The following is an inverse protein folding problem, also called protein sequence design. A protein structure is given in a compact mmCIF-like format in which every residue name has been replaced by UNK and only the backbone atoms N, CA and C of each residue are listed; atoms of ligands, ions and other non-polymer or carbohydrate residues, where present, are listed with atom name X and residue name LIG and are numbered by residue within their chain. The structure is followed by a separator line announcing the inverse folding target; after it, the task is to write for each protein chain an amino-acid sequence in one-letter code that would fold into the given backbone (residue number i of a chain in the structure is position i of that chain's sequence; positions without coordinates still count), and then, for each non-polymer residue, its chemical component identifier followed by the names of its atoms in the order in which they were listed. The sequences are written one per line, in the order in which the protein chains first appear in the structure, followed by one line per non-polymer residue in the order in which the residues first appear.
data_IF_908220543292
#
_entry.id   IF_908220543292
#
_cell.length_a   1.000
_cell.length_b   1.000
_cell.length_c   1.000
_cell.angle_alpha   90.00
_cell.angle_beta   90.00
_cell.angle_gamma   90.00
#
_symmetry.space_group_name_H-M   'P 1'
#
loop_
_entity.id
_entity.type
_entity.pdbx_description
1 polymer ?
#
# COMPACT_ATOMS: atom_id res chain seq x y z
N UNK A 1 -20.63 34.79 -43.90
CA UNK A 1 -19.55 35.18 -42.47
C UNK A 1 -20.29 34.09 -41.38
N UNK A 2 -19.23 33.37 -41.28
CA UNK A 2 -19.57 32.11 -40.25
C UNK A 2 -19.20 32.32 -38.93
N UNK A 3 -19.94 31.94 -37.84
CA UNK A 3 -19.78 31.74 -36.48
C UNK A 3 -19.64 30.58 -36.25
N UNK A 4 -17.78 30.68 -35.93
CA UNK A 4 -17.80 29.01 -35.20
C UNK A 4 -18.40 28.89 -33.72
N UNK A 5 -19.13 27.99 -33.79
CA UNK A 5 -19.49 27.23 -32.22
C UNK A 5 -18.32 26.92 -31.40
N UNK A 6 -18.12 26.99 -30.11
CA UNK A 6 -16.76 26.69 -29.29
C UNK A 6 -17.44 25.08 -28.91
N UNK A 7 -16.44 24.10 -28.93
CA UNK A 7 -17.14 22.92 -28.44
C UNK A 7 -17.57 23.57 -26.62
N UNK A 8 -18.60 23.02 -25.89
CA UNK A 8 -18.91 23.28 -24.84
C UNK A 8 -18.13 21.44 -24.29
N UNK A 9 -17.76 22.16 -22.72
CA UNK A 9 -16.72 20.64 -22.48
C UNK A 9 -18.07 20.19 -21.27
N UNK A 10 -18.44 18.73 -21.29
CA UNK A 10 -18.99 18.08 -20.65
C UNK A 10 -18.82 18.68 -18.76
N UNK A 11 -20.10 18.26 -18.71
CA UNK A 11 -20.32 18.84 -16.89
C UNK A 11 -19.77 18.50 -15.93
N UNK A 12 -18.92 19.13 -14.52
CA UNK A 12 -18.89 18.63 -13.24
C UNK A 12 -19.67 17.30 -13.26
N UNK A 13 -20.08 17.01 -13.16
CA UNK A 13 -20.51 15.26 -13.06
C UNK A 13 -19.18 14.21 -12.45
N UNK A 14 -18.80 14.85 -11.74
CA UNK A 14 -18.02 13.89 -10.93
C UNK A 14 -18.08 13.62 -9.15
N UNK A 15 -19.32 13.40 -9.16
CA UNK A 15 -19.86 12.78 -7.97
C UNK A 15 -18.71 11.23 -7.84
N UNK A 16 -18.03 10.69 -6.48
CA UNK A 16 -17.75 9.49 -6.71
C UNK A 16 -18.17 8.65 -7.13
N UNK A 17 -18.89 8.34 -8.11
CA UNK A 17 -19.91 7.02 -8.78
C UNK A 17 -18.78 6.13 -8.84
N UNK A 18 -19.43 4.83 -8.66
CA UNK A 18 -19.75 2.97 -8.25
C UNK A 18 -19.37 3.31 -9.85
N UNK A 19 -18.10 2.99 -10.30
CA UNK A 19 -17.67 2.54 -11.81
C UNK A 19 -18.20 1.29 -11.93
N UNK A 20 -19.00 0.46 -11.91
CA UNK A 20 -19.36 -1.00 -12.22
C UNK A 20 -18.45 -1.40 -13.28
N UNK A 21 -18.17 -0.91 -14.50
CA UNK A 21 -17.79 -1.08 -15.66
C UNK A 21 -16.10 -1.04 -15.26
N UNK A 22 -15.65 -0.22 -14.62
CA UNK A 22 -14.42 -0.28 -13.96
C UNK A 22 -14.02 -1.45 -13.00
N UNK A 23 -14.85 -2.02 -12.47
CA UNK A 23 -14.93 -2.89 -11.57
C UNK A 23 -14.60 -4.23 -12.55
N UNK A 24 -15.09 -4.15 -13.69
CA UNK A 24 -15.34 -5.18 -14.32
C UNK A 24 -14.17 -5.81 -15.80
N UNK A 25 -13.75 -4.56 -16.06
CA UNK A 25 -12.91 -4.13 -16.45
C UNK A 25 -11.40 -4.30 -15.98
N UNK A 26 -10.79 -4.35 -14.83
CA UNK A 26 -9.87 -4.79 -13.88
C UNK A 26 -9.94 -5.73 -14.06
N UNK A 27 -11.37 -6.86 -13.53
CA UNK A 27 -11.29 -8.14 -13.65
C UNK A 27 -11.18 -8.97 -14.50
N UNK A 28 -11.65 -8.56 -15.94
CA UNK A 28 -11.56 -8.85 -17.62
C UNK A 28 -10.28 -8.58 -17.80
N UNK A 29 -9.16 -7.66 -17.02
CA UNK A 29 -7.91 -7.34 -17.57
C UNK A 29 -7.70 -6.54 -18.90
N UNK A 30 -9.13 -6.02 -19.20
CA UNK A 30 -9.25 -4.66 -20.12
C UNK A 30 -8.60 -3.54 -19.67
N UNK A 31 -8.52 -3.22 -18.14
CA UNK A 31 -8.13 -2.41 -17.57
C UNK A 31 -6.43 -2.61 -16.51
N UNK A 32 -5.77 -2.46 -17.30
CA UNK A 32 -4.50 -2.70 -16.65
C UNK A 32 -4.27 -1.75 -15.15
N UNK A 33 -3.45 -2.05 -14.56
CA UNK A 33 -3.54 -1.23 -13.26
C UNK A 33 -2.03 -0.41 -13.58
N UNK A 34 -2.11 1.11 -13.41
CA UNK A 34 -0.76 1.88 -13.50
C UNK A 34 -0.34 2.76 -12.27
N UNK A 35 0.86 2.22 -12.02
CA UNK A 35 1.77 3.18 -10.93
C UNK A 35 1.70 4.28 -11.24
N UNK A 36 1.71 5.60 -10.79
CA UNK A 36 1.45 6.85 -10.89
C UNK A 36 2.05 7.47 -9.37
N UNK A 37 2.71 8.42 -9.80
CA UNK A 37 2.97 9.56 -8.66
C UNK A 37 4.07 8.82 -8.17
N UNK A 38 5.65 9.35 -8.76
CA UNK A 38 7.31 9.12 -8.07
C UNK A 38 7.57 9.88 -7.89
N UNK A 39 7.37 11.22 -7.08
CA UNK A 39 7.63 12.27 -6.98
C UNK A 39 8.70 12.26 -5.43
N UNK A 40 7.97 11.33 -4.52
CA UNK A 40 8.95 10.67 -3.30
C UNK A 40 9.69 9.74 -3.73
N UNK A 41 10.34 8.90 -4.71
CA UNK A 41 10.79 7.94 -5.10
C UNK A 41 12.33 8.43 -4.91
N UNK A 42 12.92 7.30 -4.26
CA UNK A 42 14.71 7.82 -3.95
C UNK A 42 15.42 6.40 -3.98
N UNK A 43 16.58 6.69 -4.92
CA UNK A 43 17.32 5.68 -4.81
C UNK A 43 17.54 4.67 -3.84
N UNK A 44 17.95 3.36 -3.51
CA UNK A 44 18.18 2.51 -2.81
C UNK A 44 19.73 3.51 -1.62
N UNK A 45 19.43 3.00 -0.29
CA UNK A 45 20.59 3.81 0.63
C UNK A 45 20.08 4.80 0.33
N UNK A 46 19.31 5.77 -0.54
CA UNK A 46 18.67 7.08 -0.20
C UNK A 46 17.92 7.90 1.54
N UNK A 47 17.90 8.84 1.45
CA UNK A 47 16.89 9.63 2.72
C UNK A 47 15.50 9.48 2.01
N UNK A 48 15.09 9.08 2.89
CA UNK A 48 13.81 9.00 2.62
C UNK A 48 12.76 10.21 3.82
N UNK A 49 12.40 11.44 3.00
CA UNK A 49 11.42 12.19 3.30
C UNK A 49 10.10 12.09 3.61
N UNK A 50 9.87 11.41 3.14
CA UNK A 50 8.34 11.49 3.17
C UNK A 50 7.46 9.79 3.20
N UNK A 51 6.60 10.30 3.54
CA UNK A 51 5.94 8.64 4.29
C UNK A 51 4.13 8.64 4.46
N UNK A 52 3.72 7.63 3.66
CA UNK A 52 2.21 7.49 4.44
C UNK A 52 2.04 6.31 5.87
N UNK A 53 1.86 6.88 6.87
CA UNK A 53 1.56 6.10 7.83
C UNK A 53 0.89 5.24 7.91
N UNK A 54 0.12 4.67 6.44
CA UNK A 54 -1.22 3.61 7.21
C UNK A 54 -0.30 2.59 6.03
N UNK A 55 0.81 2.57 5.15
CA UNK A 55 1.46 1.80 4.52
C UNK A 55 3.04 1.72 4.33
N UNK A 56 3.55 2.63 5.36
CA UNK A 56 5.11 2.91 5.69
C UNK A 56 5.71 2.00 6.43
N UNK A 57 6.94 1.50 6.32
CA UNK A 57 7.26 0.34 7.53
C UNK A 57 7.53 1.25 8.75
N UNK A 58 7.88 0.95 10.01
CA UNK A 58 8.12 1.56 11.26
C UNK A 58 9.97 2.10 11.13
N UNK A 59 10.81 0.85 10.42
CA UNK A 59 11.90 1.30 9.97
C UNK A 59 12.11 2.83 8.67
N UNK A 60 11.06 3.01 7.88
CA UNK A 60 11.10 3.85 7.31
C UNK A 60 10.93 5.13 7.61
N UNK A 61 9.61 5.34 8.45
CA UNK A 61 9.15 6.39 9.84
C UNK A 61 10.35 6.71 10.57
N UNK A 62 11.13 5.62 11.38
CA UNK A 62 11.95 6.16 12.32
C UNK A 62 13.67 6.55 11.18
N UNK A 63 13.46 6.77 10.26
CA UNK A 63 14.73 7.22 9.12
C UNK A 63 15.90 6.29 8.62
N UNK A 64 15.40 5.28 8.58
CA UNK A 64 16.26 4.16 8.04
C UNK A 64 16.39 4.55 6.55
N UNK A 65 17.78 4.16 5.89
CA UNK A 65 17.87 4.46 4.58
C UNK A 65 16.92 3.93 3.50
N UNK A 66 16.62 3.87 2.54
CA UNK A 66 15.69 3.75 1.90
C UNK A 66 16.45 2.43 1.34
N UNK A 67 15.23 0.77 1.07
CA UNK A 67 15.52 -0.14 0.96
C UNK A 67 14.36 -1.14 0.17
N UNK A 68 14.85 -1.88 -0.55
CA UNK A 68 13.44 -2.35 -1.34
C UNK A 68 12.44 -3.08 -0.50
N UNK A 69 12.94 -3.70 0.62
CA UNK A 69 11.69 -4.73 1.71
C UNK A 69 11.00 -3.63 2.67
N UNK A 70 10.99 -2.01 2.38
CA UNK A 70 10.49 -0.62 2.79
C UNK A 70 8.85 -0.80 1.47
N UNK A 71 9.47 -0.85 -0.20
CA UNK A 71 8.53 -1.22 -0.67
C UNK A 71 7.52 -2.64 -0.75
N UNK A 72 8.18 -3.51 -0.38
CA UNK A 72 7.52 -4.77 -0.31
C UNK A 72 6.38 -4.54 0.49
N UNK A 73 6.89 -3.78 1.71
CA UNK A 73 6.25 -3.73 3.45
C UNK A 73 4.96 -2.93 2.54
N UNK A 74 5.05 -1.62 1.80
CA UNK A 74 4.49 -0.98 1.72
C UNK A 74 2.82 -1.63 0.63
N UNK A 75 3.20 -2.50 -0.13
CA UNK A 75 2.56 -3.27 -1.24
C UNK A 75 1.37 -4.27 -0.29
N UNK A 76 1.95 -5.08 0.74
CA UNK A 76 1.52 -5.51 1.37
C UNK A 76 0.87 -5.39 2.01
N UNK A 77 0.57 -3.94 2.82
CA UNK A 77 0.00 -3.24 3.53
C UNK A 77 -1.32 -2.76 2.53
N UNK A 78 -0.99 -1.58 1.23
CA UNK A 78 -1.94 -1.67 0.53
C UNK A 78 -2.58 -2.99 0.00
N UNK A 79 -2.30 -4.18 -0.24
CA UNK A 79 -3.40 -5.42 -0.84
C UNK A 79 -3.64 -5.88 0.63
N UNK A 80 -3.16 -5.66 1.60
CA UNK A 80 -4.23 -5.91 3.42
C UNK A 80 -5.64 -5.23 3.02
N UNK A 81 -5.04 -3.86 3.01
CA UNK A 81 -6.02 -2.70 2.81
C UNK A 81 -7.59 -2.83 1.94
N UNK A 82 -7.39 -3.29 0.88
CA UNK A 82 -7.96 -3.70 -0.63
C UNK A 82 -8.37 -4.81 0.28
N UNK A 83 -8.24 -5.84 0.71
CA UNK A 83 -9.09 -7.20 0.66
C UNK A 83 -9.78 -6.94 2.40
N UNK A 84 -9.59 -5.93 3.06
CA UNK A 84 -10.37 -6.11 4.31
C UNK A 84 -11.15 -4.36 4.44
N UNK A 85 -10.89 -3.61 3.60
CA UNK A 85 -11.41 -1.95 3.18
C UNK A 85 -11.08 -1.20 4.45
N UNK A 86 -9.45 -1.91 5.25
CA UNK A 86 -9.18 -1.15 6.89
C UNK A 86 -7.90 -1.22 6.65
N UNK A 87 -7.04 -0.11 7.01
CA UNK A 87 -5.48 -0.26 7.20
C UNK A 87 -4.97 -0.93 7.66
N UNK A 88 -3.87 -1.74 7.46
CA UNK A 88 -3.21 -2.95 8.58
C UNK A 88 -2.73 -2.10 9.65
N UNK A 89 -2.49 -1.02 9.62
CA UNK A 89 -1.94 -0.54 11.20
C UNK A 89 -2.75 -0.06 12.08
N UNK A 90 -2.93 -0.42 12.97
CA UNK A 90 -3.65 0.35 14.08
C UNK A 90 -3.71 1.92 14.52
N UNK A 91 -5.14 2.33 14.65
CA UNK A 91 -4.86 3.83 14.91
C UNK A 91 -4.02 4.81 15.87
N UNK A 92 -3.47 3.29 16.75
CA UNK A 92 -2.56 4.00 17.97
C UNK A 92 -1.35 3.82 17.25
N UNK A 93 -0.55 2.94 16.03
CA UNK A 93 0.94 3.07 15.64
C UNK A 93 0.56 4.08 14.74
N UNK A 94 -0.46 4.70 13.41
CA UNK A 94 -0.89 5.35 13.20
C UNK A 94 -0.42 6.68 13.29
N UNK A 95 -0.93 7.00 14.62
CA UNK A 95 -0.87 8.30 15.67
C UNK A 95 0.58 8.45 16.16
N UNK A 96 1.56 7.30 16.03
CA UNK A 96 2.61 7.23 17.07
C UNK A 96 3.94 7.69 15.75
N UNK A 97 3.78 7.32 14.13
CA UNK A 97 4.24 7.54 13.28
C UNK A 97 3.95 8.94 12.53
N UNK A 98 2.65 9.57 12.93
CA UNK A 98 2.51 11.02 12.62
C UNK A 98 3.41 11.55 13.67
N UNK A 99 3.62 11.71 14.96
CA UNK A 99 4.03 12.12 16.01
C UNK A 99 5.67 12.37 15.47
N UNK A 100 6.42 11.43 14.58
CA UNK A 100 7.36 11.46 14.75
C UNK A 100 7.70 12.86 13.78
N UNK A 101 6.45 13.21 12.92
CA UNK A 101 6.72 14.57 12.14
C UNK A 101 6.46 15.90 12.68
N UNK A 102 5.77 15.57 13.89
CA UNK A 102 4.98 16.74 14.31
C UNK A 102 5.30 17.22 15.94
N UNK A 103 6.37 16.32 16.39
CA UNK A 103 6.76 16.03 18.04
C UNK A 103 8.18 17.50 17.65
N UNK A 104 8.35 17.87 18.82
CA UNK A 104 8.98 18.98 19.37
C UNK A 104 9.84 17.87 20.48
N UNK A 105 10.28 16.65 20.90
CA UNK A 105 10.67 16.04 21.03
C UNK A 105 11.13 14.67 20.59
N UNK A 106 11.96 14.50 19.63
CA UNK A 106 11.58 13.71 18.64
C UNK A 106 12.18 12.18 19.23
N UNK A 107 13.32 12.11 20.53
CA UNK A 107 14.05 11.25 20.93
C UNK A 107 12.86 10.21 21.68
N UNK A 108 12.10 11.13 22.21
CA UNK A 108 10.38 10.55 23.07
C UNK A 108 9.83 10.11 22.21
N UNK A 109 9.58 10.87 20.90
CA UNK A 109 8.44 9.75 19.81
C UNK A 109 9.00 8.58 19.28
N UNK A 110 10.67 8.40 18.98
CA UNK A 110 11.45 7.55 18.29
C UNK A 110 10.91 6.35 19.28
N UNK A 111 11.55 6.34 20.47
CA UNK A 111 10.84 5.11 21.28
C UNK A 111 9.91 4.76 21.67
N UNK A 112 8.37 5.75 20.96
CA UNK A 112 7.01 5.41 21.81
C UNK A 112 6.48 4.92 20.25
N UNK A 113 7.08 5.35 19.37
CA UNK A 113 7.14 4.34 17.74
C UNK A 113 7.59 2.92 18.13
N UNK A 114 8.50 2.89 18.65
CA UNK A 114 9.26 1.59 18.57
C UNK A 114 8.83 0.68 19.31
N UNK A 115 8.11 1.25 20.36
CA UNK A 115 7.51 0.19 21.49
C UNK A 115 5.85 -0.28 20.49
N UNK A 116 5.16 0.45 20.10
CA UNK A 116 4.16 0.65 19.28
C UNK A 116 4.28 -0.74 18.40
N UNK A 117 5.47 -0.15 16.98
CA UNK A 117 5.98 -0.95 15.72
C UNK A 117 6.15 -2.53 16.80
N UNK A 118 7.16 -2.61 17.81
CA UNK A 118 7.56 -4.29 18.46
C UNK A 118 6.22 -5.06 19.05
N UNK A 119 5.26 -4.03 19.26
CA UNK A 119 4.17 -4.68 19.49
C UNK A 119 2.95 -5.30 18.50
N UNK A 120 3.09 -4.38 17.60
CA UNK A 120 2.52 -4.96 16.58
C UNK A 120 1.90 -6.00 15.85
N UNK A 121 1.05 -6.03 15.61
CA UNK A 121 0.94 -7.68 14.99
C UNK A 121 -0.77 -7.25 14.21
N UNK A 122 -0.43 -7.51 12.56
CA UNK A 122 -1.55 -7.75 11.53
C UNK A 122 -2.92 -8.08 12.09
N UNK A 123 -3.81 -8.10 12.08
CA UNK A 123 -4.85 -8.86 11.86
C UNK A 123 -5.38 -9.63 10.47
N UNK A 124 -4.64 -10.26 10.45
CA UNK A 124 -4.67 -11.22 9.36
C UNK A 124 -6.48 -12.15 9.27
N UNK A 125 -6.94 -12.33 10.73
CA UNK A 125 -8.43 -12.94 11.03
C UNK A 125 -9.47 -12.00 10.07
N UNK A 126 -9.04 -10.62 10.07
CA UNK A 126 -10.15 -10.17 9.09
C UNK A 126 -10.08 -10.24 8.05
N UNK A 127 -9.66 -11.09 6.96
CA UNK A 127 -9.53 -11.54 5.33
C UNK A 127 -10.39 -12.17 5.45
N UNK A 128 -11.23 -12.41 4.43
CA UNK A 128 -12.34 -13.47 3.90
C UNK A 128 -11.52 -14.79 3.48
N UNK A 129 -12.23 -15.59 4.31
CA UNK A 129 -11.38 -17.11 3.73
C UNK A 129 -11.25 -17.23 2.65
N UNK A 130 -12.43 -16.74 1.90
CA UNK A 130 -11.88 -16.65 -0.11
C UNK A 130 -10.34 -16.09 -0.37
N UNK A 131 -9.96 -15.59 0.31
CA UNK A 131 -8.56 -15.38 0.26
C UNK A 131 -7.55 -15.54 0.69
N UNK A 132 -8.03 -16.82 1.68
CA UNK A 132 -6.62 -17.44 2.78
C UNK A 132 -5.39 -17.98 1.65
N UNK A 133 -5.40 -18.14 0.73
CA UNK A 133 -4.31 -18.71 -0.26
C UNK A 133 -3.04 -17.08 -0.45
N UNK A 134 -3.53 -16.19 -0.09
CA UNK A 134 -2.89 -14.96 -0.04
C UNK A 134 -2.14 -14.64 0.78
N UNK A 135 -2.77 -15.23 1.93
CA UNK A 135 -2.46 -14.86 3.68
C UNK A 135 -1.25 -14.76 3.88
N UNK A 136 -0.34 -16.58 3.19
CA UNK A 136 1.24 -16.31 3.76
C UNK A 136 2.00 -15.34 3.09
N UNK A 137 2.08 -15.18 2.16
CA UNK A 137 2.53 -13.98 0.90
C UNK A 137 2.39 -12.64 1.78
N UNK A 138 0.87 -12.05 2.35
CA UNK A 138 0.63 -10.92 2.93
C UNK A 138 1.60 -11.24 4.08
N UNK A 139 1.83 -12.21 5.25
CA UNK A 139 2.52 -12.22 5.93
C UNK A 139 4.13 -11.91 6.09
N UNK A 140 4.23 -12.65 5.30
CA UNK A 140 6.06 -12.24 4.59
C UNK A 140 6.38 -11.07 3.94
N UNK A 141 5.32 -10.27 3.47
CA UNK A 141 5.59 -9.30 3.30
C UNK A 141 4.98 -7.90 4.05
N UNK A 142 4.33 -8.49 4.95
CA UNK A 142 4.10 -7.65 6.28
C UNK A 142 5.08 -7.79 7.57
N UNK A 143 6.09 -8.60 7.20
CA UNK A 143 7.27 -9.44 8.44
C UNK A 143 7.55 -7.85 9.09
N UNK A 144 8.00 -8.02 10.39
CA UNK A 144 8.61 -6.90 11.01
C UNK A 144 10.08 -6.32 10.83
N UNK A 145 10.84 -7.60 10.63
CA UNK A 145 12.21 -7.79 10.14
C UNK A 145 12.11 -7.39 8.75
N UNK A 146 13.30 -6.46 8.00
CA UNK A 146 12.95 -6.60 6.53
C UNK A 146 13.65 -7.55 5.81
N UNK A 147 14.48 -7.92 6.69
CA UNK A 147 15.16 -9.52 6.41
C UNK A 147 14.35 -10.32 5.41
N UNK A 148 13.59 -10.84 6.99
CA UNK A 148 12.45 -11.71 6.64
C UNK A 148 11.23 -11.26 5.54
N UNK A 149 11.76 -10.04 4.86
CA UNK A 149 10.73 -9.77 3.97
C UNK A 149 10.86 -10.70 2.58
N UNK A 150 10.37 -10.91 1.62
CA UNK A 150 10.90 -11.43 0.15
C UNK A 150 10.64 -10.46 -0.53
N UNK A 151 11.65 -10.78 -1.49
CA UNK A 151 11.69 -9.87 -2.55
C UNK A 151 10.81 -10.02 -3.71
N UNK A 152 10.60 -8.16 -4.27
CA UNK A 152 9.73 -8.20 -5.20
C UNK A 152 8.89 -8.71 -6.11
N UNK A 153 10.51 -9.44 -6.88
CA UNK A 153 9.82 -10.60 -8.20
C UNK A 153 9.29 -11.82 -7.66
N UNK A 154 9.93 -12.49 -6.50
CA UNK A 154 9.10 -13.58 -6.03
C UNK A 154 7.73 -13.31 -5.77
N UNK A 155 7.54 -12.34 -4.86
CA UNK A 155 5.72 -11.81 -4.64
C UNK A 155 4.98 -12.46 -5.57
N UNK A 156 5.67 -11.23 -6.74
CA UNK A 156 4.82 -11.04 -7.86
C UNK A 156 4.52 -12.59 -8.68
N UNK A 157 5.76 -13.19 -8.62
CA UNK A 157 5.79 -14.57 -8.96
C UNK A 157 4.51 -15.63 -8.15
N UNK A 158 4.70 -15.59 -6.99
CA UNK A 158 3.46 -15.90 -5.91
C UNK A 158 2.27 -15.84 -6.12
N UNK A 159 1.95 -14.19 -6.51
CA UNK A 159 0.98 -13.61 -6.48
C UNK A 159 0.07 -14.16 -8.65
N UNK A 160 0.89 -13.91 -9.12
CA UNK A 160 0.83 -14.19 -10.35
C UNK A 160 -0.37 -15.81 -10.16
N UNK A 161 0.84 -16.93 -9.72
CA UNK A 161 0.11 -18.25 -9.66
C UNK A 161 -1.45 -18.26 -8.70
N UNK A 162 -1.59 -17.73 -8.00
CA UNK A 162 -2.74 -17.42 -7.39
C UNK A 162 -4.02 -17.02 -7.85
N UNK A 163 -3.63 -16.26 -8.90
CA UNK A 163 -4.41 -15.57 -9.89
C UNK A 163 -4.62 -16.95 -11.21
N UNK A 164 -3.93 -17.83 -11.65
CA UNK A 164 -3.62 -18.74 -12.26
C UNK A 164 -4.45 -19.78 -11.90
N UNK A 165 -3.94 -20.09 -11.54
CA UNK A 165 -5.19 -21.51 -10.22
C UNK A 165 -6.37 -21.30 -10.07
N UNK A 166 -6.70 -20.20 -9.79
CA UNK A 166 -8.22 -19.47 -9.66
C UNK A 166 -8.61 -19.57 -11.48
N UNK A 167 -8.05 -19.42 -12.19
CA UNK A 167 -8.75 -19.64 -13.88
C UNK A 167 -9.33 -18.30 -13.93
N UNK A 168 -8.98 -17.42 -13.60
CA UNK A 168 -9.38 -15.71 -13.64
C UNK A 168 -8.84 -15.18 -15.27
N UNK A 169 -7.53 -16.03 -15.75
CA UNK A 169 -7.31 -15.83 -17.29
C UNK A 169 -6.92 -16.73 -18.13
N UNK A 170 -8.64 -17.01 -18.70
CA UNK A 170 -8.96 -17.92 -19.67
C UNK A 170 -9.41 -17.03 -20.96
#
# INVERSE_FOLDING_TARGET
MGRTRHPSWPDDSYGFGHDPQGRLRIVSGSLLPKLADLGSAVKKGGKVVQFTSEYAPGEQVLGDPAESSMDVYALGAALYTMLTRTPVHSPKLIEAMNNITTSSDLSRAEKDLESVWDSFKPDFGRIDSKFSAAVSDLKEMLARDPEDRPEAGSIASSLQKLVDKRGLLS
#
